data_IF_831600135043
#
_entry.id   IF_831600135043
#
_cell.length_a   1.000
_cell.length_b   1.000
_cell.length_c   1.000
_cell.angle_alpha   90.00
_cell.angle_beta   90.00
_cell.angle_gamma   90.00
#
_symmetry.space_group_name_H-M   'P 1'
#
loop_
_entity.id
_entity.type
_entity.pdbx_description
1 polymer ?
#
# COMPACT_ATOMS: atom_id res chain seq x y z
N UNK A 1 -7.29 -2.03 28.59
CA UNK A 1 -8.08 -1.37 27.30
C UNK A 1 -6.32 -1.12 26.92
N UNK A 2 -6.63 -1.97 25.24
CA UNK A 2 -5.52 -2.01 24.53
C UNK A 2 -5.69 -0.72 23.65
N UNK A 3 -5.34 0.37 23.30
CA UNK A 3 -5.36 1.70 22.62
C UNK A 3 -4.86 1.56 21.40
N UNK A 4 -5.63 1.34 20.05
CA UNK A 4 -5.26 1.36 18.86
C UNK A 4 -5.25 2.73 17.95
N UNK A 5 -4.03 3.35 17.80
CA UNK A 5 -4.20 4.38 16.92
C UNK A 5 -3.68 4.19 15.48
N UNK A 6 -4.47 4.99 14.48
CA UNK A 6 -4.31 4.95 13.33
C UNK A 6 -3.99 6.55 12.87
N UNK A 7 -2.84 6.77 11.99
CA UNK A 7 -2.39 8.05 11.24
C UNK A 7 -2.43 7.62 10.01
N UNK A 8 -3.16 8.65 9.71
CA UNK A 8 -3.26 9.22 8.14
C UNK A 8 -2.53 10.05 7.44
N UNK A 9 -1.61 9.64 6.50
CA UNK A 9 -0.53 10.62 5.93
C UNK A 9 -1.21 11.04 4.03
N UNK A 10 -1.49 12.25 4.14
CA UNK A 10 -2.33 12.66 2.77
C UNK A 10 -1.34 12.72 1.62
N UNK A 11 -1.71 11.88 0.82
CA UNK A 11 -1.24 11.64 -0.57
C UNK A 11 -1.74 12.79 -1.19
N UNK A 12 -0.57 13.66 -1.97
CA UNK A 12 -1.48 14.74 -3.16
C UNK A 12 -1.14 14.81 -4.18
N UNK A 13 -1.77 15.17 -5.55
CA UNK A 13 -1.76 15.81 -6.33
C UNK A 13 -0.39 16.90 -6.92
N UNK A 14 -0.34 17.22 -7.78
CA UNK A 14 0.49 17.93 -8.49
C UNK A 14 -0.28 19.52 -8.21
N UNK A 15 -1.54 19.92 -7.91
CA UNK A 15 -1.84 20.99 -7.46
C UNK A 15 -2.10 21.38 -5.95
N UNK A 16 -1.60 19.98 -5.21
CA UNK A 16 -1.55 20.15 -3.59
C UNK A 16 -2.93 19.76 -3.32
N UNK A 17 -3.60 19.31 -3.91
CA UNK A 17 -5.33 19.00 -3.56
C UNK A 17 -5.01 17.62 -3.34
N UNK A 18 -5.57 17.16 -1.71
CA UNK A 18 -5.61 15.46 -1.55
C UNK A 18 -6.36 14.59 -2.53
N UNK A 19 -5.29 13.75 -2.51
CA UNK A 19 -6.02 12.51 -3.69
C UNK A 19 -6.35 11.48 -2.86
N UNK A 20 -5.45 11.00 -1.59
CA UNK A 20 -5.65 9.94 -0.80
C UNK A 20 -5.12 9.81 0.44
N UNK A 21 -5.51 8.91 1.05
CA UNK A 21 -4.47 8.85 2.71
C UNK A 21 -4.05 7.60 2.27
N UNK A 22 -2.85 7.80 2.91
CA UNK A 22 -1.98 6.43 3.36
C UNK A 22 -2.60 6.03 4.49
N UNK A 23 -2.25 5.07 4.94
CA UNK A 23 -3.28 4.78 6.72
C UNK A 23 -2.07 3.61 7.02
N UNK A 24 -1.46 4.45 8.41
CA UNK A 24 -0.45 4.20 9.06
C UNK A 24 -0.68 3.46 10.49
N UNK A 25 -0.37 2.17 10.46
CA UNK A 25 -1.17 1.53 12.39
C UNK A 25 0.10 2.19 13.13
N UNK A 26 -0.41 2.71 13.99
CA UNK A 26 0.38 3.37 14.90
C UNK A 26 0.22 2.23 16.40
N UNK A 27 1.30 1.32 17.40
CA UNK A 27 1.17 1.18 18.19
C UNK A 27 0.76 1.74 19.49
N UNK A 28 1.05 3.25 19.49
CA UNK A 28 1.71 4.47 20.39
C UNK A 28 1.49 5.67 19.72
N UNK A 29 1.34 6.77 20.79
CA UNK A 29 1.07 8.46 20.38
C UNK A 29 2.31 8.65 20.05
N UNK A 30 3.73 7.33 20.13
CA UNK A 30 5.38 8.26 19.97
C UNK A 30 5.04 8.05 18.15
N UNK A 31 5.95 8.94 17.90
CA UNK A 31 6.29 9.24 16.31
C UNK A 31 7.22 7.70 15.71
N UNK A 32 7.52 7.09 16.23
CA UNK A 32 8.56 5.85 16.13
C UNK A 32 7.94 4.77 16.03
N UNK A 33 7.25 3.98 15.33
CA UNK A 33 7.03 2.71 14.77
C UNK A 33 8.29 1.86 15.32
N UNK A 34 7.73 0.62 16.39
CA UNK A 34 8.85 -0.51 16.49
C UNK A 34 8.54 -1.45 15.52
N UNK A 35 9.17 -1.20 14.21
CA UNK A 35 9.03 -2.21 13.37
C UNK A 35 9.80 -3.84 13.81
N UNK A 36 8.64 -4.32 14.31
CA UNK A 36 9.30 -5.65 14.98
C UNK A 36 7.60 -6.36 15.04
N UNK A 37 7.62 -7.14 13.83
CA UNK A 37 7.12 -8.41 13.62
C UNK A 37 5.78 -8.98 13.58
N UNK A 38 4.46 -7.92 13.45
CA UNK A 38 3.41 -7.91 13.48
C UNK A 38 3.02 -7.32 12.36
N UNK A 39 2.79 -7.49 10.87
CA UNK A 39 1.93 -6.75 9.95
C UNK A 39 0.94 -7.52 9.64
N UNK A 40 0.20 -8.76 10.12
CA UNK A 40 -0.97 -9.26 9.82
C UNK A 40 -1.25 -9.01 11.40
N UNK A 41 -1.24 -8.56 12.34
CA UNK A 41 -2.30 -7.74 13.21
C UNK A 41 -2.14 -6.58 12.53
N UNK A 42 -1.21 -5.84 12.08
CA UNK A 42 -1.11 -4.45 11.72
C UNK A 42 -2.80 -4.30 10.57
N UNK A 43 -2.47 -5.58 9.77
CA UNK A 43 -4.07 -5.43 8.68
C UNK A 43 -4.93 -5.52 9.45
N UNK A 44 -5.13 -6.39 9.81
CA UNK A 44 -6.54 -7.25 10.55
C UNK A 44 -7.35 -5.86 11.44
N UNK A 45 -6.15 -5.36 12.61
CA UNK A 45 -6.69 -4.33 13.15
C UNK A 45 -6.75 -3.14 12.24
N UNK A 46 -6.60 -2.52 11.51
CA UNK A 46 -6.93 -1.66 10.22
C UNK A 46 -8.00 -1.57 9.84
N UNK A 47 -8.74 -3.42 9.73
CA UNK A 47 -9.89 -3.90 9.50
C UNK A 47 -11.01 -3.46 9.95
N UNK A 48 -10.87 -4.39 11.58
CA UNK A 48 -11.70 -4.18 12.71
C UNK A 48 -12.01 -2.72 13.21
N UNK A 49 -10.81 -1.67 13.03
CA UNK A 49 -10.78 -0.59 13.08
C UNK A 49 -12.24 0.62 12.25
N UNK A 50 -12.27 -0.39 10.99
CA UNK A 50 -13.34 0.42 10.09
C UNK A 50 -14.50 -0.22 10.06
N UNK A 51 -14.62 -1.63 10.74
CA UNK A 51 -16.16 -2.02 11.13
C UNK A 51 -16.70 -1.21 12.47
N UNK A 52 -16.06 -0.83 13.08
CA UNK A 52 -15.47 -0.43 14.59
C UNK A 52 -16.13 1.29 14.16
N UNK A 53 -15.59 2.02 13.47
CA UNK A 53 -15.18 3.71 13.50
C UNK A 53 -16.48 3.69 11.90
N UNK A 54 -16.71 2.84 10.97
CA UNK A 54 -16.68 3.68 9.63
C UNK A 54 -15.55 3.76 8.99
N UNK A 55 -15.53 3.68 8.01
CA UNK A 55 -14.00 3.90 6.53
C UNK A 55 -14.57 5.51 6.73
N UNK A 56 -15.41 5.69 6.32
CA UNK A 56 -15.67 7.04 6.04
C UNK A 56 -15.63 8.07 7.53
N UNK A 57 -15.34 7.28 8.74
CA UNK A 57 -14.59 8.47 10.17
C UNK A 57 -13.31 8.86 9.51
N UNK A 58 -12.79 7.74 9.11
CA UNK A 58 -11.07 7.73 8.68
C UNK A 58 -10.56 8.74 7.66
N UNK A 59 -11.12 8.13 6.54
CA UNK A 59 -10.51 8.68 5.03
C UNK A 59 -11.54 9.79 4.34
N UNK A 60 -13.22 9.72 4.92
CA UNK A 60 -13.95 10.59 4.54
C UNK A 60 -14.13 10.25 2.95
N UNK A 61 -14.25 10.70 1.61
CA UNK A 61 -14.92 10.53 0.44
C UNK A 61 -13.16 10.25 -0.33
N UNK A 62 -12.42 9.96 0.10
CA UNK A 62 -11.05 9.81 -0.40
C UNK A 62 -10.35 8.37 -0.76
N UNK A 63 -9.51 7.87 -1.03
CA UNK A 63 -8.86 6.35 -1.33
C UNK A 63 -8.15 6.37 0.00
N UNK A 64 -7.98 5.20 0.58
CA UNK A 64 -7.35 4.72 1.19
C UNK A 64 -6.22 3.88 0.42
N UNK A 65 -4.78 4.17 1.35
CA UNK A 65 -3.52 3.19 0.66
C UNK A 65 -3.48 2.00 2.19
N UNK A 66 -3.30 1.04 2.04
CA UNK A 66 -3.33 -0.10 2.67
C UNK A 66 -1.86 -0.51 2.91
N UNK A 67 -0.69 -0.50 3.32
CA UNK A 67 -0.17 -1.50 3.77
C UNK A 67 -0.31 -2.86 4.02
N UNK A 68 0.06 -3.67 3.17
CA UNK A 68 -0.35 -5.04 3.59
C UNK A 68 0.60 -6.03 3.46
N UNK A 69 0.70 -6.73 4.43
CA UNK A 69 1.79 -8.26 4.31
C UNK A 69 1.22 -9.00 3.41
N UNK A 70 2.83 -10.01 3.10
CA UNK A 70 2.67 -10.99 1.63
C UNK A 70 1.06 -11.94 1.80
N UNK A 71 1.50 -12.40 3.43
CA UNK A 71 0.76 -13.38 3.79
C UNK A 71 -0.59 -13.01 3.83
N UNK A 72 -0.99 -12.03 4.21
CA UNK A 72 -2.14 -11.32 4.40
C UNK A 72 -2.89 -11.42 2.78
N UNK A 73 -1.84 -10.50 1.85
CA UNK A 73 -2.96 -10.78 0.67
C UNK A 73 -2.72 -12.08 0.21
N UNK A 74 -1.84 -12.90 0.40
CA UNK A 74 -2.31 -14.37 0.03
C UNK A 74 -3.42 -15.06 0.93
N UNK A 75 -3.97 -14.52 1.73
CA UNK A 75 -4.86 -15.08 2.49
C UNK A 75 -6.36 -14.89 1.72
N UNK A 76 -7.54 -15.96 2.14
CA UNK A 76 -8.98 -15.75 1.54
C UNK A 76 -9.12 -14.48 2.39
N UNK A 77 -9.28 -13.96 3.81
CA UNK A 77 -9.71 -12.87 4.04
C UNK A 77 -9.21 -11.35 3.67
N UNK A 78 -8.17 -11.44 2.32
CA UNK A 78 -8.12 -10.05 1.51
C UNK A 78 -9.11 -9.89 0.92
N UNK A 79 -10.35 -10.40 0.78
CA UNK A 79 -11.59 -10.13 -0.22
C UNK A 79 -12.68 -9.37 1.05
N UNK A 80 -11.96 -9.29 2.45
CA UNK A 80 -12.75 -8.58 3.08
C UNK A 80 -12.63 -6.91 3.14
N UNK A 81 -11.79 -6.94 1.85
CA UNK A 81 -10.81 -5.32 2.23
C UNK A 81 -12.16 -4.64 1.17
N UNK A 82 -13.08 -3.59 1.14
CA UNK A 82 -13.83 -3.07 0.25
C UNK A 82 -12.87 -2.52 -0.58
N UNK A 83 -12.60 -2.79 -1.98
CA UNK A 83 -11.72 -2.84 -3.31
C UNK A 83 -12.07 -1.29 -4.08
N UNK A 84 -13.43 -0.48 -3.42
CA UNK A 84 -14.07 0.62 -3.77
C UNK A 84 -13.40 1.84 -2.97
N UNK A 85 -12.72 1.20 -1.86
CA UNK A 85 -12.42 2.25 -0.86
C UNK A 85 -10.81 2.32 -1.04
N UNK A 86 -10.04 1.31 -1.40
CA UNK A 86 -8.63 1.25 -0.83
C UNK A 86 -7.87 0.51 -1.79
N UNK A 87 -6.68 0.93 -2.10
CA UNK A 87 -5.48 0.63 -2.71
C UNK A 87 -4.88 -0.58 -1.50
N UNK A 88 -4.60 -1.62 -2.34
CA UNK A 88 -3.45 -2.61 -1.62
C UNK A 88 -1.75 -2.02 -2.04
N UNK A 89 -1.28 -1.84 -0.87
CA UNK A 89 0.19 -1.57 -0.89
C UNK A 89 1.06 -2.84 -0.52
N UNK A 90 1.69 -2.82 -1.74
CA UNK A 90 2.80 -4.14 -2.00
C UNK A 90 4.13 -3.75 -1.45
N UNK A 91 4.23 -4.21 -0.08
CA UNK A 91 5.71 -3.76 0.28
C UNK A 91 6.56 -5.08 -0.30
N UNK A 92 8.43 -4.55 0.32
CA UNK A 92 9.17 -5.46 0.02
C UNK A 92 9.20 -6.67 1.15
N UNK A 93 9.94 -8.08 0.85
CA UNK A 93 10.48 -8.39 1.66
C UNK A 93 9.64 -10.05 1.30
N UNK A 94 9.01 -9.97 0.44
CA UNK A 94 8.42 -11.36 0.08
C UNK A 94 9.50 -13.10 -0.03
N UNK A 95 8.14 -13.89 0.40
CA UNK A 95 9.22 -15.44 0.55
C UNK A 95 9.00 -15.99 -0.66
N UNK A 96 7.90 -15.37 -1.19
CA UNK A 96 7.07 -16.22 -2.47
C UNK A 96 6.86 -15.64 -3.80
N UNK A 97 7.36 -14.85 -4.77
CA UNK A 97 7.09 -14.03 -5.76
C UNK A 97 6.20 -14.45 -6.52
N UNK A 98 6.18 -15.41 -6.98
CA UNK A 98 5.39 -16.25 -7.85
C UNK A 98 3.86 -16.25 -7.09
N UNK A 99 3.79 -16.73 -6.30
CA UNK A 99 2.02 -16.92 -5.39
C UNK A 99 1.35 -16.06 -5.55
N UNK A 100 2.44 -14.45 -4.76
CA UNK A 100 1.96 -13.28 -4.78
C UNK A 100 1.75 -12.86 -6.26
N UNK A 101 2.37 -13.19 -7.12
CA UNK A 101 1.81 -12.54 -8.66
C UNK A 101 0.92 -13.67 -9.02
N UNK A 102 0.25 -14.44 -8.83
CA UNK A 102 -0.62 -15.48 -9.13
C UNK A 102 -1.97 -14.80 -8.48
N UNK A 103 -1.61 -14.29 -6.82
CA UNK A 103 -2.51 -13.75 -6.22
C UNK A 103 -3.02 -12.42 -6.74
N UNK A 104 -2.25 -11.60 -7.10
CA UNK A 104 -2.34 -10.27 -7.50
C UNK A 104 -3.21 -10.80 -9.10
N UNK A 105 -2.74 -11.15 -9.85
CA UNK A 105 -3.91 -11.10 -10.77
C UNK A 105 -5.27 -11.71 -10.77
N UNK A 106 -5.21 -12.74 -10.01
CA UNK A 106 -6.73 -12.80 -9.34
C UNK A 106 -7.29 -11.92 -9.11
N UNK A 107 -7.03 -11.21 -7.70
CA UNK A 107 -7.57 -10.28 -7.24
C UNK A 107 -7.89 -8.46 -8.41
N UNK A 108 -6.85 -8.50 -9.32
CA UNK A 108 -7.46 -7.31 -10.42
C UNK A 108 -8.36 -7.73 -11.04
N UNK A 109 -8.47 -9.30 -11.36
CA UNK A 109 -9.53 -9.98 -12.14
C UNK A 109 -10.82 -9.67 -11.30
N UNK A 110 -11.22 -9.35 -10.02
CA UNK A 110 -11.74 -8.62 -9.07
C UNK A 110 -11.77 -7.08 -8.73
N UNK A 111 -11.27 -6.15 -9.39
CA UNK A 111 -11.21 -4.72 -9.48
C UNK A 111 -10.51 -4.71 -8.16
N UNK A 112 -9.52 -5.02 -7.80
CA UNK A 112 -8.43 -4.17 -6.59
C UNK A 112 -7.86 -3.49 -7.28
N UNK A 113 -7.12 -2.67 -7.16
CA UNK A 113 -6.07 -1.95 -6.50
C UNK A 113 -4.86 -2.16 -6.32
N UNK A 114 -4.08 -2.24 -6.54
CA UNK A 114 -2.49 -2.20 -6.07
C UNK A 114 -1.47 -1.37 -6.78
N UNK A 115 -0.47 -1.19 -5.23
CA UNK A 115 0.56 0.08 -5.47
C UNK A 115 1.53 -0.54 -4.99
N UNK A 116 3.14 -0.28 -5.79
CA UNK A 116 3.93 -0.78 -5.24
C UNK A 116 4.58 0.40 -4.54
N UNK A 117 5.05 0.03 -3.27
CA UNK A 117 6.35 1.06 -2.29
C UNK A 117 7.75 1.32 -2.52
N UNK A 118 8.41 2.20 -2.17
CA UNK A 118 9.50 2.44 -2.19
C UNK A 118 10.83 1.94 -3.38
N UNK A 119 9.83 1.90 -4.65
CA UNK A 119 10.68 1.58 -5.79
C UNK A 119 11.47 2.15 -6.63
N UNK A 120 13.02 1.58 -5.59
CA UNK A 120 14.02 1.58 -6.33
C UNK A 120 14.25 0.34 -7.54
N UNK A 121 14.86 1.38 -8.76
CA UNK A 121 14.90 -0.05 -9.81
C UNK A 121 16.73 -0.58 -9.50
N UNK A 122 16.19 -1.38 -8.69
CA UNK A 122 17.40 -2.31 -8.22
C UNK A 122 17.17 -3.83 -8.40
N UNK A 123 18.24 -4.50 -9.10
CA UNK A 123 18.56 -5.94 -9.25
C UNK A 123 17.33 -6.73 -9.07
N UNK A 124 17.00 -6.79 -7.99
CA UNK A 124 16.03 -8.00 -6.74
C UNK A 124 14.38 -7.14 -7.23
N UNK A 125 14.13 -6.04 -8.34
CA UNK A 125 13.01 -6.07 -8.78
C UNK A 125 12.67 -6.67 -10.04
N UNK A 126 13.80 -7.19 -10.69
CA UNK A 126 13.47 -8.00 -11.77
C UNK A 126 12.50 -9.03 -11.99
N UNK A 127 12.66 -9.37 -10.63
CA UNK A 127 11.22 -11.07 -9.98
C UNK A 127 9.83 -9.99 -10.01
N UNK A 128 9.73 -9.20 -9.81
CA UNK A 128 8.08 -8.36 -9.91
C UNK A 128 7.75 -7.58 -11.29
N UNK A 129 8.55 -7.69 -12.42
CA UNK A 129 8.19 -7.59 -14.09
C UNK A 129 7.14 -8.19 -14.46
N UNK A 130 6.70 -9.32 -14.27
CA UNK A 130 5.66 -9.97 -14.48
C UNK A 130 4.49 -9.41 -13.92
N UNK A 131 4.08 -8.25 -12.34
CA UNK A 131 3.17 -7.78 -12.34
C UNK A 131 2.88 -6.14 -12.97
N UNK A 132 4.00 -5.74 -13.00
CA UNK A 132 4.35 -4.58 -13.05
C UNK A 132 2.80 -3.40 -14.08
N UNK A 133 2.76 -4.52 -14.87
CA UNK A 133 1.41 -3.78 -15.90
C UNK A 133 0.27 -4.13 -15.54
N UNK A 134 -0.04 -4.86 -13.74
CA UNK A 134 -1.08 -4.90 -13.34
C UNK A 134 -0.75 -3.96 -12.06
N UNK A 135 -0.24 -2.83 -11.98
CA UNK A 135 0.25 -2.12 -10.53
C UNK A 135 -0.35 -1.11 -10.74
N UNK A 136 -1.43 -0.45 -10.19
CA UNK A 136 -1.70 0.99 -10.80
C UNK A 136 -1.52 2.39 -10.51
N UNK A 137 -0.89 2.13 -8.90
CA UNK A 137 0.12 3.41 -8.44
C UNK A 137 1.54 2.97 -8.37
N UNK A 138 2.67 3.58 -8.71
CA UNK A 138 3.84 3.56 -8.05
C UNK A 138 4.66 4.34 -7.45
N UNK A 139 5.20 4.59 -5.80
CA UNK A 139 5.73 5.20 -5.56
C UNK A 139 6.68 5.21 -5.33
N UNK A 140 7.69 6.25 -5.56
CA UNK A 140 9.06 6.36 -6.21
C UNK A 140 9.72 7.41 -4.53
N UNK A 141 10.51 6.86 -4.37
CA UNK A 141 11.52 7.38 -3.21
C UNK A 141 12.73 8.58 -4.04
N UNK A 142 12.00 9.91 -4.10
CA UNK A 142 12.49 10.94 -4.56
C UNK A 142 14.18 10.81 -4.27
N UNK A 143 14.27 10.74 -2.99
CA UNK A 143 15.69 10.53 -2.18
C UNK A 143 16.65 9.60 -2.77
N UNK A 144 16.45 8.45 -3.03
CA UNK A 144 17.10 7.29 -3.87
C UNK A 144 17.23 7.22 -5.67
N UNK A 145 15.87 8.17 -6.10
CA UNK A 145 15.78 8.03 -7.76
C UNK A 145 16.61 8.99 -8.27
N UNK A 146 17.83 8.55 -8.79
CA UNK A 146 18.20 10.19 -9.70
C UNK A 146 17.29 10.69 -10.71
N UNK A 147 17.20 12.26 -9.83
CA UNK A 147 16.54 12.85 -10.39
C UNK A 147 16.36 12.91 -11.77
N UNK A 148 17.07 12.91 -12.29
CA UNK A 148 17.76 12.80 -14.28
C UNK A 148 17.13 11.49 -14.86
N UNK A 149 16.67 10.54 -14.50
CA UNK A 149 16.38 9.24 -14.87
C UNK A 149 14.65 8.60 -14.99
N UNK A 150 14.32 9.66 -13.90
CA UNK A 150 12.69 9.53 -14.04
C UNK A 150 11.94 10.10 -14.69
N UNK A 151 12.69 11.60 -14.63
CA UNK A 151 11.96 12.36 -16.50
C UNK A 151 11.84 11.94 -17.42
N UNK A 152 13.38 11.24 -18.01
CA UNK A 152 13.33 10.78 -19.72
C UNK A 152 13.22 9.63 -19.70
N UNK A 153 12.36 8.70 -19.05
CA UNK A 153 11.60 6.88 -18.88
C UNK A 153 10.41 7.24 -19.71
N UNK A 154 9.44 8.29 -18.99
CA UNK A 154 7.78 8.06 -19.09
C UNK A 154 7.42 9.27 -19.25
N UNK A 155 8.14 10.64 -19.86
CA UNK A 155 7.34 11.13 -20.43
C UNK A 155 6.61 11.97 -19.66
N UNK A 156 6.86 12.10 -18.23
CA UNK A 156 6.23 13.47 -16.98
C UNK A 156 7.08 13.99 -17.06
N UNK A 157 6.73 15.55 -17.03
CA UNK A 157 7.23 16.76 -17.17
C UNK A 157 7.35 16.46 -14.91
N UNK A 158 8.16 16.70 -14.59
CA UNK A 158 8.10 16.97 -13.36
C UNK A 158 7.88 18.52 -12.72
#
# INVERSE_FOLDING_TARGET
MQDYFIGRQPIVNTNQDIFAYELLYRDSLKNFVTVNDNRFATSQTIINLFERFGIENVIGDYLGFLNLSGDYILSETIELIPKEKFVIEILEGFSSVDKLITKVLQLKDKDYVFSLDDFVYKKSYHDFTPIINYIDYIKIDVRLADRVEIAKKNGYTL
#
